data_IF_714051013387
#
_entry.id   IF_714051013387
#
_cell.length_a   1.000
_cell.length_b   1.000
_cell.length_c   1.000
_cell.angle_alpha   90.00
_cell.angle_beta   90.00
_cell.angle_gamma   90.00
#
_symmetry.space_group_name_H-M   'P 1'
#
loop_
_entity.id
_entity.type
_entity.pdbx_description
1 polymer ?
#
# COMPACT_ATOMS: atom_id res chain seq x y z
N UNK A 1 0.15 -16.92 13.42
CA UNK A 1 -0.76 -16.36 12.81
C UNK A 1 -1.21 -14.84 13.90
N UNK A 2 -0.65 -13.71 13.64
CA UNK A 2 -1.42 -12.33 14.37
C UNK A 2 -2.32 -11.99 14.45
N UNK A 3 -3.19 -11.70 15.03
CA UNK A 3 -4.50 -11.61 15.98
C UNK A 3 -4.76 -10.53 16.51
N UNK A 4 -5.21 -9.35 16.69
CA UNK A 4 -4.73 -8.02 17.48
C UNK A 4 -5.62 -6.69 16.99
N UNK A 5 -5.57 -6.48 17.95
CA UNK A 5 -6.13 -4.72 17.94
C UNK A 5 -5.52 -3.40 18.88
N UNK A 6 -4.26 -3.80 18.80
CA UNK A 6 -3.75 -2.81 19.69
C UNK A 6 -3.70 -1.29 19.47
N UNK A 7 -3.83 -0.62 20.51
CA UNK A 7 -3.80 0.75 20.22
C UNK A 7 -2.79 1.42 19.90
N UNK A 8 -2.63 2.46 18.50
CA UNK A 8 -1.60 2.89 18.28
C UNK A 8 -1.26 3.65 18.53
N UNK A 9 -2.70 4.74 19.18
CA UNK A 9 -2.59 6.58 19.43
C UNK A 9 -3.48 6.53 20.51
N UNK A 10 -3.21 7.21 21.12
CA UNK A 10 -4.33 7.41 22.51
C UNK A 10 -5.31 8.83 21.95
N UNK A 11 -4.44 9.18 21.15
CA UNK A 11 -5.46 10.58 20.80
C UNK A 11 -6.32 10.41 19.79
N UNK A 12 -6.35 9.62 18.62
CA UNK A 12 -7.18 9.17 17.45
C UNK A 12 -7.54 7.52 17.59
N UNK A 13 -7.59 6.92 18.16
CA UNK A 13 -8.40 5.34 18.87
C UNK A 13 -7.57 4.47 17.62
N UNK A 14 -7.03 4.98 16.98
CA UNK A 14 -6.15 4.23 15.65
C UNK A 14 -5.60 2.80 16.50
N UNK A 15 -5.86 1.57 15.68
CA UNK A 15 -5.42 0.85 16.05
C UNK A 15 -4.68 -0.31 15.19
N UNK A 16 -3.64 -1.17 15.99
CA UNK A 16 -3.11 -2.39 14.80
C UNK A 16 -2.74 -3.50 15.44
N UNK A 17 -3.13 -4.64 14.31
CA UNK A 17 -2.27 -5.99 15.48
C UNK A 17 -1.19 -6.21 15.23
N UNK A 18 -0.25 -5.37 14.65
CA UNK A 18 1.39 -5.10 14.66
C UNK A 18 1.83 -3.84 14.44
N UNK A 19 2.57 -3.05 15.58
CA UNK A 19 3.00 -1.91 14.74
C UNK A 19 4.82 -2.44 14.73
N UNK A 20 5.42 -2.01 13.57
CA UNK A 20 6.95 -2.09 13.32
C UNK A 20 7.41 -0.78 13.87
N UNK A 21 8.87 -1.06 14.28
CA UNK A 21 9.67 -0.16 14.70
C UNK A 21 11.12 -0.17 13.58
N UNK A 22 11.87 0.96 13.88
CA UNK A 22 13.11 0.54 12.92
C UNK A 22 13.63 -0.15 12.42
N UNK A 23 14.37 -1.00 11.73
CA UNK A 23 15.24 -1.97 11.08
C UNK A 23 14.35 -3.57 11.44
N UNK A 24 12.96 -3.48 11.82
CA UNK A 24 12.10 -4.60 12.04
C UNK A 24 12.13 -5.34 10.32
N UNK A 25 11.69 -6.60 10.73
CA UNK A 25 11.35 -7.67 9.81
C UNK A 25 10.34 -8.01 9.73
N UNK A 26 9.11 -8.29 9.58
CA UNK A 26 8.16 -9.38 9.20
C UNK A 26 7.61 -10.35 8.53
N UNK A 27 7.84 -11.60 8.76
CA UNK A 27 7.42 -12.59 7.52
C UNK A 27 6.78 -13.59 7.89
N UNK A 28 6.13 -14.08 7.27
CA UNK A 28 5.89 -15.55 7.30
C UNK A 28 4.48 -15.98 7.89
N UNK A 29 3.99 -15.05 8.53
CA UNK A 29 2.49 -14.94 9.31
C UNK A 29 1.36 -14.62 8.28
N UNK A 30 0.33 -15.00 9.00
CA UNK A 30 -1.09 -14.34 8.38
C UNK A 30 -1.58 -13.17 9.73
N UNK A 31 -1.90 -12.25 9.38
CA UNK A 31 -1.77 -11.05 10.04
C UNK A 31 -3.30 -10.27 9.71
N UNK A 32 -4.32 -10.26 11.12
CA UNK A 32 -5.47 -9.61 10.90
C UNK A 32 -5.80 -8.88 12.01
N UNK A 33 -6.35 -7.54 11.87
CA UNK A 33 -7.23 -6.56 13.15
C UNK A 33 -8.70 -7.15 12.34
N UNK A 34 -9.19 -7.97 13.43
CA UNK A 34 -10.43 -7.58 13.78
C UNK A 34 -10.91 -6.61 14.18
N UNK A 35 -10.56 -5.66 14.50
CA UNK A 35 -11.62 -4.34 14.85
C UNK A 35 -13.14 -3.58 13.97
N UNK A 36 -14.12 -3.91 14.61
CA UNK A 36 -14.67 -3.24 13.48
C UNK A 36 -14.71 -1.98 13.46
N UNK A 37 -14.60 -1.59 12.27
CA UNK A 37 -14.53 -0.07 11.77
C UNK A 37 -15.16 0.95 12.32
N UNK A 38 -14.87 1.67 12.74
CA UNK A 38 -15.35 2.58 13.72
C UNK A 38 -14.93 4.30 13.36
N UNK A 39 -14.73 4.57 12.60
CA UNK A 39 -14.18 5.82 12.02
C UNK A 39 -12.91 6.43 11.73
N UNK A 40 -12.04 5.49 12.43
CA UNK A 40 -10.27 5.24 13.02
C UNK A 40 -9.81 4.42 12.01
N UNK A 41 -8.13 4.60 11.87
CA UNK A 41 -7.55 4.24 11.47
C UNK A 41 -7.18 2.84 11.72
N UNK A 42 -7.39 1.89 11.01
CA UNK A 42 -7.25 0.41 11.54
C UNK A 42 -6.37 -0.33 10.32
N UNK A 43 -5.44 -1.06 10.93
CA UNK A 43 -4.15 -1.52 10.28
C UNK A 43 -3.83 -3.19 10.28
N UNK A 44 -3.66 -4.07 9.48
CA UNK A 44 -2.87 -5.55 10.48
C UNK A 44 -2.05 -5.30 10.56
N UNK A 45 -1.07 -4.36 9.77
CA UNK A 45 0.64 -3.68 9.99
C UNK A 45 0.56 -2.81 10.06
N UNK A 46 0.99 -1.32 10.95
CA UNK A 46 1.25 -0.47 11.02
C UNK A 46 2.72 -0.22 11.26
N UNK A 47 3.57 0.69 10.23
CA UNK A 47 4.55 1.33 10.46
C UNK A 47 3.82 2.77 10.98
N UNK A 48 4.60 2.97 11.95
CA UNK A 48 4.52 4.58 12.76
C UNK A 48 5.46 5.73 12.07
N UNK A 49 5.06 7.26 12.03
CA UNK A 49 5.61 7.51 11.29
C UNK A 49 5.13 9.69 11.96
N UNK A 50 5.85 10.40 12.25
CA UNK A 50 5.68 11.98 12.35
C UNK A 50 6.40 12.52 11.48
N UNK A 51 5.99 13.78 11.10
CA UNK A 51 6.92 14.95 10.04
C UNK A 51 8.25 15.09 10.73
N UNK A 52 8.59 15.10 11.43
CA UNK A 52 10.38 14.57 12.33
C UNK A 52 10.50 13.98 12.65
N UNK A 53 9.98 12.45 12.18
CA UNK A 53 10.65 11.09 12.38
C UNK A 53 11.06 10.49 11.32
N UNK A 54 12.11 9.69 11.60
CA UNK A 54 12.64 9.36 10.40
C UNK A 54 12.25 7.65 10.47
N UNK A 55 11.80 7.22 10.18
CA UNK A 55 11.76 5.67 9.47
C UNK A 55 12.46 5.27 8.69
N UNK A 56 12.76 3.56 8.89
CA UNK A 56 13.76 3.19 7.83
C UNK A 56 14.08 1.61 8.82
N UNK A 57 14.56 1.28 7.16
CA UNK A 57 15.13 -0.57 7.38
C UNK A 57 13.79 -1.19 7.97
N UNK A 58 12.52 -0.99 7.50
CA UNK A 58 11.83 -1.83 7.79
C UNK A 58 11.27 -2.92 6.15
N UNK A 59 11.02 -4.13 6.53
CA UNK A 59 10.60 -4.89 5.91
C UNK A 59 9.59 -5.86 6.00
N UNK A 60 8.23 -5.62 5.29
CA UNK A 60 7.17 -6.56 5.47
C UNK A 60 7.15 -7.40 4.29
N UNK A 61 7.44 -8.54 4.69
CA UNK A 61 7.26 -9.63 3.56
C UNK A 61 6.86 -11.14 4.01
N UNK A 62 6.34 -11.59 2.94
CA UNK A 62 5.81 -13.32 2.84
C UNK A 62 4.70 -13.40 3.82
N UNK A 63 4.07 -12.33 3.90
CA UNK A 63 2.77 -12.25 4.88
C UNK A 63 1.47 -12.17 4.35
N UNK A 64 0.51 -12.71 4.76
CA UNK A 64 -0.75 -12.87 4.49
C UNK A 64 -1.61 -11.76 5.53
N UNK A 65 -2.13 -10.71 5.07
CA UNK A 65 -2.32 -9.77 5.18
C UNK A 65 -4.03 -9.64 4.97
N UNK A 66 -4.95 -9.92 6.11
CA UNK A 66 -6.35 -10.10 5.91
C UNK A 66 -7.60 -9.97 6.78
N UNK A 67 -8.55 -9.49 6.33
CA UNK A 67 -9.78 -9.52 7.07
C UNK A 67 -9.95 -8.32 7.93
N UNK A 68 -9.02 -6.67 7.49
CA UNK A 68 -9.12 -5.79 8.37
C UNK A 68 -10.19 -4.61 7.83
N UNK A 69 -11.41 -5.15 8.48
CA UNK A 69 -12.86 -4.53 8.07
C UNK A 69 -12.66 -3.12 7.91
N UNK A 70 -12.62 -2.11 6.87
CA UNK A 70 -12.62 -0.35 6.93
C UNK A 70 -11.32 -0.15 7.33
N UNK A 71 -10.39 -0.97 7.61
CA UNK A 71 -9.03 -0.61 7.62
C UNK A 71 -7.76 -1.09 6.47
N UNK A 72 -6.54 -0.92 7.00
CA UNK A 72 -5.50 -1.57 5.46
C UNK A 72 -4.11 -2.35 6.24
N UNK A 73 -4.21 -3.32 5.00
CA UNK A 73 -3.54 -4.65 5.00
C UNK A 73 -1.82 -4.30 5.19
N UNK A 74 -1.25 -3.50 4.74
CA UNK A 74 -0.23 -2.01 5.32
C UNK A 74 -0.85 -0.82 5.49
N UNK A 75 -0.54 0.13 6.45
CA UNK A 75 -0.67 1.15 6.67
C UNK A 75 0.50 1.81 7.15
N UNK A 76 0.90 2.62 6.08
CA UNK A 76 2.38 3.91 6.52
C UNK A 76 1.81 4.95 6.97
N UNK A 77 1.98 5.44 8.11
CA UNK A 77 1.94 6.98 8.99
C UNK A 77 3.22 7.58 8.40
N UNK A 78 2.35 8.79 8.34
CA UNK A 78 3.14 10.18 7.39
C UNK A 78 4.72 10.21 8.26
N UNK A 79 5.27 10.32 7.30
CA UNK A 79 6.81 10.00 7.85
C UNK A 79 7.73 10.24 6.96
N UNK A 80 8.86 11.26 7.54
CA UNK A 80 10.20 11.05 6.27
C UNK A 80 10.48 9.63 6.43
N UNK A 81 11.66 9.07 5.02
CA UNK A 81 11.87 8.00 5.76
C UNK A 81 13.33 8.22 5.38
N UNK A 82 14.52 7.40 4.99
CA UNK A 82 15.74 7.05 5.03
C UNK A 82 16.43 6.06 4.33
N UNK A 83 17.28 6.26 3.91
CA UNK A 83 18.03 5.18 2.74
C UNK A 83 17.39 4.99 1.53
N UNK A 84 17.31 3.44 1.19
CA UNK A 84 16.45 2.93 -0.03
C UNK A 84 15.05 2.88 0.23
N UNK A 85 14.32 3.71 1.56
CA UNK A 85 13.07 3.24 1.74
C UNK A 85 12.24 1.89 2.47
N UNK A 86 10.89 1.67 2.95
CA UNK A 86 10.87 0.50 3.53
C UNK A 86 10.45 -0.44 2.31
N UNK A 87 10.35 -1.88 2.46
CA UNK A 87 10.07 -2.78 1.30
C UNK A 87 9.04 -3.63 1.99
N UNK A 88 7.90 -3.40 0.89
CA UNK A 88 6.65 -4.79 1.12
C UNK A 88 6.89 -5.52 0.27
N UNK A 89 7.28 -6.91 0.38
CA UNK A 89 7.38 -7.87 -0.61
C UNK A 89 6.84 -9.43 -0.63
N UNK A 90 6.38 -10.22 -1.68
CA UNK A 90 6.14 -11.00 -1.42
C UNK A 90 4.89 -11.15 -0.73
N UNK A 91 4.07 -10.53 -0.49
CA UNK A 91 3.12 -10.68 0.82
C UNK A 91 1.49 -10.56 -0.18
N UNK A 92 0.88 -11.68 0.84
CA UNK A 92 -0.89 -11.63 0.17
C UNK A 92 -1.68 -10.58 0.88
N UNK A 93 -2.33 -9.91 0.17
CA UNK A 93 -2.94 -8.51 0.83
C UNK A 93 -4.29 -8.64 0.57
N UNK A 94 -4.97 -9.20 1.26
CA UNK A 94 -6.30 -10.15 0.36
C UNK A 94 -7.48 -8.93 1.53
N UNK A 95 -9.04 -8.88 1.08
CA UNK A 95 -10.11 -8.78 2.04
C UNK A 95 -9.59 -7.79 3.16
N UNK A 96 -9.15 -6.76 2.75
CA UNK A 96 -9.07 -5.42 3.69
C UNK A 96 -10.21 -4.03 2.89
N UNK A 97 -10.16 -2.99 3.32
CA UNK A 97 -10.75 -2.10 3.13
C UNK A 97 -9.42 -1.56 2.07
N UNK A 98 -8.34 -1.57 2.63
CA UNK A 98 -7.33 -0.81 1.75
C UNK A 98 -6.21 -2.10 1.55
N UNK A 99 -5.63 -2.31 0.62
CA UNK A 99 -4.35 -3.40 0.48
C UNK A 99 -3.16 -2.57 1.09
N UNK A 100 -2.49 -1.50 0.12
CA UNK A 100 -1.40 -0.57 1.05
C UNK A 100 -2.38 0.81 1.07
N UNK A 101 -1.83 1.46 2.36
CA UNK A 101 -2.25 2.61 2.27
C UNK A 101 -0.95 3.55 2.62
N UNK A 102 -0.61 4.42 1.96
CA UNK A 102 0.83 4.98 1.79
C UNK A 102 0.66 6.44 1.90
N UNK A 103 -0.19 7.26 3.08
CA UNK A 103 -0.28 8.67 3.28
C UNK A 103 0.72 9.10 3.65
N UNK A 104 1.47 10.35 2.57
CA UNK A 104 2.51 11.50 3.00
C UNK A 104 3.23 10.95 3.56
N UNK A 105 4.55 10.48 2.43
CA UNK A 105 6.01 9.99 3.18
C UNK A 105 6.61 10.92 2.37
N UNK A 106 8.21 11.69 2.52
CA UNK A 106 8.73 12.11 1.61
C UNK A 106 9.85 10.98 0.87
N UNK A 107 9.99 9.86 1.10
CA UNK A 107 10.58 8.91 0.22
C UNK A 107 10.04 7.50 -0.29
N UNK A 108 10.44 7.33 -1.72
CA UNK A 108 9.74 6.04 -1.95
C UNK A 108 9.83 4.65 -1.67
N UNK A 109 9.01 3.94 -1.37
CA UNK A 109 8.89 2.49 -0.47
C UNK A 109 9.04 1.84 -1.84
N UNK A 110 9.59 0.60 -1.74
CA UNK A 110 9.77 -0.29 -2.52
C UNK A 110 9.07 -1.32 -1.85
N UNK A 111 7.66 -1.44 -3.60
CA UNK A 111 6.89 -2.89 -3.80
C UNK A 111 6.81 -3.87 -4.79
N UNK A 112 6.89 -4.86 -4.33
CA UNK A 112 7.42 -6.26 -5.28
C UNK A 112 6.96 -7.51 -5.08
N UNK A 113 6.56 -8.42 -6.27
CA UNK A 113 6.12 -9.52 -5.98
C UNK A 113 4.98 -9.34 -5.02
N UNK A 114 4.11 -9.08 -4.80
CA UNK A 114 3.08 -8.84 -3.81
C UNK A 114 1.69 -9.32 -4.55
N UNK A 115 0.91 -10.16 -4.02
CA UNK A 115 -1.01 -10.75 -4.57
C UNK A 115 -1.58 -9.76 -3.91
N UNK A 116 -2.35 -8.70 -4.19
CA UNK A 116 -3.16 -7.81 -4.02
C UNK A 116 -4.42 -7.72 -4.03
N UNK A 117 -5.43 -8.45 -3.80
CA UNK A 117 -6.76 -8.48 -4.67
C UNK A 117 -7.48 -8.38 -3.52
N UNK A 118 -8.78 -8.22 -4.03
CA UNK A 118 -10.37 -8.88 -2.73
C UNK A 118 -10.36 -7.70 -1.94
N UNK A 119 -9.83 -6.24 -2.22
CA UNK A 119 -9.51 -5.06 -1.25
C UNK A 119 -10.76 -4.52 -1.75
N UNK A 120 -10.90 -3.29 -0.67
CA UNK A 120 -11.92 -2.64 -1.55
C UNK A 120 -10.99 -1.10 -2.71
N UNK A 121 -9.95 -1.21 -2.12
CA UNK A 121 -8.99 -0.38 -2.90
C UNK A 121 -7.52 -1.38 -2.74
N UNK A 122 -7.15 -1.46 -3.87
CA UNK A 122 -5.80 -2.38 -3.89
C UNK A 122 -4.39 -0.99 -3.00
N UNK A 123 -4.35 -0.43 -3.86
CA UNK A 123 -3.04 0.53 -3.35
C UNK A 123 -3.58 2.45 -3.18
N UNK A 124 -3.77 2.47 -2.14
CA UNK A 124 -3.82 4.09 -2.18
C UNK A 124 -2.77 4.72 -1.65
N UNK A 125 -2.42 5.87 -2.44
CA UNK A 125 -1.47 6.82 -2.33
C UNK A 125 -1.79 8.21 -2.27
N UNK A 126 -1.36 9.07 -0.88
CA UNK A 126 -1.99 10.34 -0.74
C UNK A 126 -0.64 11.15 -1.10
N UNK A 127 0.10 12.19 -1.52
CA UNK A 127 0.48 13.19 -1.44
C UNK A 127 0.26 14.22 -0.61
N UNK A 128 0.94 15.08 -0.25
CA UNK A 128 0.63 16.49 0.43
C UNK A 128 1.43 17.50 -0.17
N UNK A 129 1.40 18.65 0.30
CA UNK A 129 2.27 19.49 -0.65
C UNK A 129 3.43 20.04 -0.22
N UNK A 130 4.28 19.32 0.05
CA UNK A 130 5.93 19.62 0.69
C UNK A 130 5.97 18.01 0.12
N UNK A 131 5.84 17.12 0.20
CA UNK A 131 6.76 15.63 0.10
C UNK A 131 5.83 14.72 -1.43
N UNK A 132 6.61 14.50 -2.54
CA UNK A 132 5.87 13.44 -3.69
C UNK A 132 5.74 12.38 -3.08
N UNK A 133 4.81 11.76 -2.23
CA UNK A 133 4.20 10.61 -2.04
C UNK A 133 4.75 9.39 -3.06
N UNK A 134 5.10 8.40 -2.94
CA UNK A 134 5.99 8.23 -3.83
C UNK A 134 5.64 6.27 -3.63
N UNK A 135 5.57 5.23 -4.33
CA UNK A 135 5.93 3.65 -4.54
C UNK A 135 6.65 3.55 -5.68
N UNK A 136 7.81 2.35 -5.76
CA UNK A 136 8.11 2.04 -6.98
C UNK A 136 7.32 0.50 -6.85
N UNK A 137 6.58 0.61 -7.79
CA UNK A 137 5.78 -0.45 -8.10
C UNK A 137 6.34 -1.31 -9.07
N UNK A 138 7.70 -0.73 -9.52
CA UNK A 138 8.81 -1.37 -10.88
C UNK A 138 9.17 -0.34 -11.69
N UNK A 139 10.55 -0.25 -11.71
CA UNK A 139 11.70 0.34 -12.23
C UNK A 139 11.58 1.42 -12.35
N UNK A 140 11.44 2.22 -10.82
CA UNK A 140 11.71 3.80 -10.24
C UNK A 140 13.22 3.24 -9.67
N UNK A 141 13.10 4.37 -8.42
CA UNK A 141 14.67 4.57 -7.82
C UNK A 141 14.81 3.85 -6.65
N UNK A 142 13.69 2.87 -6.13
CA UNK A 142 14.14 1.96 -4.81
C UNK A 142 14.67 0.65 -5.76
N UNK A 143 14.33 0.82 -7.19
CA UNK A 143 15.15 -0.86 -7.85
C UNK A 143 13.94 -1.69 -7.78
N UNK A 144 12.77 -1.46 -7.24
CA UNK A 144 11.28 -2.83 -7.55
C UNK A 144 11.78 -3.49 -8.58
N UNK A 145 11.43 -4.48 -9.10
CA UNK A 145 11.39 -5.30 -10.10
C UNK A 145 10.11 -5.05 -10.63
N UNK A 146 8.97 -4.83 -9.51
CA UNK A 146 7.40 -4.71 -9.94
C UNK A 146 7.14 -6.07 -9.59
N UNK A 147 6.56 -7.22 -10.60
CA UNK A 147 5.83 -8.20 -10.31
C UNK A 147 4.86 -8.60 -9.39
N UNK A 148 4.21 -7.16 -9.20
CA UNK A 148 2.66 -6.78 -8.49
C UNK A 148 1.58 -7.52 -8.86
N UNK A 149 0.74 -8.40 -8.12
CA UNK A 149 -0.48 -9.03 -9.09
C UNK A 149 -1.32 -7.87 -8.04
N UNK A 150 -1.99 -7.14 -9.32
CA UNK A 150 -2.91 -5.87 -8.47
C UNK A 150 -3.84 -6.07 -8.97
N UNK A 151 -5.45 -7.31 -8.63
CA UNK A 151 -6.23 -7.21 -9.93
C UNK A 151 -7.83 -7.79 -8.31
N UNK A 152 -8.88 -7.43 -9.45
CA UNK A 152 -10.27 -7.69 -8.80
C UNK A 152 -10.25 -6.78 -7.31
N UNK A 153 -9.48 -5.44 -7.32
CA UNK A 153 -10.22 -4.53 -6.01
C UNK A 153 -11.73 -4.27 -6.34
N UNK A 154 -12.17 -3.80 -5.62
CA UNK A 154 -14.18 -3.51 -5.63
C UNK A 154 -14.01 -2.03 -6.17
N UNK A 155 -13.14 -1.17 -6.29
CA UNK A 155 -13.07 0.45 -6.79
C UNK A 155 -12.02 0.50 -7.96
N UNK A 156 -10.80 0.46 -7.38
CA UNK A 156 -9.44 0.47 -7.99
C UNK A 156 -8.26 -0.45 -7.28
N UNK A 157 -7.52 -0.76 -8.08
CA UNK A 157 -6.31 -1.42 -7.57
C UNK A 157 -5.28 -0.51 -7.58
N UNK A 158 -5.49 0.57 -8.38
CA UNK A 158 -4.50 1.95 -7.56
C UNK A 158 -5.18 3.18 -7.52
N UNK A 159 -5.24 3.87 -6.82
CA UNK A 159 -5.65 5.20 -6.31
C UNK A 159 -4.46 6.34 -6.16
N UNK A 160 -4.70 7.25 -6.77
CA UNK A 160 -3.78 8.36 -6.42
C UNK A 160 -4.51 9.68 -6.08
N UNK A 161 -4.40 10.59 -4.65
CA UNK A 161 -5.32 11.69 -4.55
C UNK A 161 -4.88 12.68 -5.47
N UNK A 162 -5.98 13.26 -5.68
CA UNK A 162 -6.04 14.59 -6.14
C UNK A 162 -5.55 15.89 -5.67
N UNK A 163 -4.45 15.70 -4.87
CA UNK A 163 -3.94 17.41 -4.33
C UNK A 163 -2.86 17.24 -5.00
N UNK A 164 -2.53 16.73 -5.03
CA UNK A 164 -0.57 16.51 -5.27
C UNK A 164 -0.25 15.57 -6.86
N UNK A 165 1.09 16.11 -7.30
CA UNK A 165 1.28 14.97 -8.09
C UNK A 165 2.21 13.81 -7.18
N UNK A 166 2.11 12.76 -8.17
CA UNK A 166 3.15 11.59 -7.81
C UNK A 166 3.55 11.37 -9.01
N UNK A 167 4.83 10.94 -9.30
CA UNK A 167 5.28 10.31 -10.19
C UNK A 167 5.64 8.84 -9.92
N UNK A 168 4.81 8.09 -10.48
CA UNK A 168 4.84 6.10 -9.85
C UNK A 168 5.27 5.65 -11.29
N UNK A 169 6.42 4.64 -11.14
CA UNK A 169 6.87 3.33 -11.85
C UNK A 169 5.73 2.39 -10.90
N UNK A 170 5.42 1.83 -12.18
CA UNK A 170 4.81 0.39 -12.15
C UNK A 170 4.76 -0.43 -12.68
N UNK A 171 6.49 -0.65 -13.51
CA UNK A 171 6.45 -1.82 -14.76
C UNK A 171 6.55 -2.74 -14.34
N UNK A 172 6.02 -3.96 -15.40
CA UNK A 172 6.22 -5.71 -15.18
C UNK A 172 4.86 -6.04 -13.72
N UNK A 173 3.71 -5.26 -13.51
CA UNK A 173 2.84 -5.45 -12.80
C UNK A 173 1.67 -6.50 -13.80
N UNK A 174 1.06 -6.84 -12.72
CA UNK A 174 -0.41 -7.87 -13.22
C UNK A 174 -1.57 -7.01 -12.99
N UNK A 175 -2.24 -6.77 -13.76
CA UNK A 175 -3.76 -5.79 -13.76
C UNK A 175 -4.95 -6.48 -14.23
N UNK A 176 -6.09 -5.58 -13.78
CA UNK A 176 -7.38 -6.39 -14.32
C UNK A 176 -7.48 -6.14 -15.70
N UNK A 177 -6.46 -4.88 -16.44
CA UNK A 177 -6.76 -4.90 -18.06
C UNK A 177 -5.24 -5.08 -18.35
N UNK A 178 -5.25 -5.15 -20.03
CA UNK A 178 -3.27 -4.74 -20.47
C UNK A 178 -3.69 -4.14 -21.78
N UNK A 179 -3.76 -2.65 -22.07
CA UNK A 179 -3.04 -2.30 -20.93
C UNK A 179 -3.78 -1.53 -19.95
N UNK A 180 -3.19 -1.46 -18.33
CA UNK A 180 -4.34 -0.67 -17.26
C UNK A 180 -5.55 0.55 -17.85
N UNK A 181 -6.67 0.24 -17.01
CA UNK A 181 -7.34 1.24 -17.53
C UNK A 181 -7.74 2.88 -16.75
N UNK A 182 -7.35 3.79 -17.51
CA UNK A 182 -7.17 4.67 -16.45
C UNK A 182 -8.93 5.70 -15.96
N UNK A 183 -9.75 6.11 -15.16
CA UNK A 183 -10.45 6.43 -15.00
C UNK A 183 -11.51 6.02 -14.10
N UNK A 184 -12.70 6.88 -13.35
CA UNK A 184 -14.37 5.78 -12.45
C UNK A 184 -14.09 4.41 -12.52
N UNK A 185 -14.28 3.66 -11.81
CA UNK A 185 -14.47 2.29 -12.14
C UNK A 185 -13.32 1.48 -13.44
N UNK A 186 -12.15 1.76 -12.78
CA UNK A 186 -10.79 1.77 -13.76
C UNK A 186 -9.51 1.27 -12.66
N UNK A 187 -8.51 0.31 -13.56
CA UNK A 187 -7.35 -0.11 -12.56
C UNK A 187 -6.87 0.85 -11.86
N UNK A 188 -6.60 1.95 -12.83
CA UNK A 188 -6.20 3.38 -11.83
C UNK A 188 -7.05 4.44 -11.84
N UNK A 189 -6.99 4.91 -10.63
CA UNK A 189 -7.83 6.72 -10.90
C UNK A 189 -6.64 7.21 -10.60
N UNK A 190 -6.44 8.15 -11.07
CA UNK A 190 -5.16 9.03 -11.56
C UNK A 190 -5.46 10.57 -11.39
N UNK A 191 -4.90 11.31 -10.20
CA UNK A 191 -5.35 12.71 -10.27
C UNK A 191 -4.66 13.30 -11.46
N UNK A 192 -5.19 14.53 -11.76
CA UNK A 192 -4.49 15.06 -12.98
C UNK A 192 -3.54 15.48 -13.49
N UNK A 193 -2.68 15.34 -11.86
CA UNK A 193 -1.41 16.47 -11.79
C UNK A 193 -0.58 14.92 -11.70
N UNK A 194 -0.82 14.14 -11.55
CA UNK A 194 0.02 12.35 -11.39
C UNK A 194 0.38 11.99 -12.33
N UNK A 195 1.84 11.69 -12.86
CA UNK A 195 1.92 10.79 -13.96
C UNK A 195 2.53 9.48 -13.18
N UNK A 196 1.82 7.81 -14.03
CA UNK A 196 2.29 6.88 -13.71
C UNK A 196 2.89 6.39 -14.95
N UNK A 197 4.26 6.08 -14.87
CA UNK A 197 4.92 5.19 -15.63
C UNK A 197 4.21 3.72 -15.88
N UNK A 198 3.80 3.05 -16.67
CA UNK A 198 4.01 1.10 -16.91
C UNK A 198 3.80 1.15 -18.31
N UNK A 199 4.67 -0.36 -17.75
CA UNK A 199 5.40 -1.27 -19.17
C UNK A 199 5.50 -2.28 -18.53
N UNK A 200 5.60 -3.54 -19.69
CA UNK A 200 5.63 -4.80 -19.46
C UNK A 200 4.65 -5.29 -18.69
N UNK A 201 3.41 -5.01 -18.89
CA UNK A 201 1.89 -5.44 -18.05
C UNK A 201 1.66 -6.22 -18.84
N UNK A 202 1.05 -7.04 -17.94
CA UNK A 202 0.07 -8.42 -18.19
C UNK A 202 -1.18 -8.51 -17.53
N UNK A 203 -1.97 -9.18 -17.77
CA UNK A 203 -3.38 -9.72 -17.50
C UNK A 203 -3.18 -10.55 -16.00
N UNK A 204 -3.54 -9.82 -15.17
CA UNK A 204 -3.30 -10.98 -13.07
C UNK A 204 -4.55 -11.65 -12.94
N UNK A 205 -4.67 -13.06 -13.51
CA UNK A 205 -5.63 -13.68 -12.85
C UNK A 205 -5.90 -13.58 -10.76
N UNK A 206 -7.33 -13.89 -10.88
CA UNK A 206 -8.42 -13.45 -11.31
C UNK A 206 -8.75 -12.11 -11.93
N UNK A 207 -9.58 -12.03 -13.00
CA UNK A 207 -9.52 -10.44 -13.76
C UNK A 207 -10.91 -10.20 -12.92
N UNK A 208 -10.98 -9.17 -12.77
CA UNK A 208 -12.75 -8.75 -12.34
C UNK A 208 -12.53 -7.05 -12.92
N UNK A 209 -13.73 -6.74 -13.10
CA UNK A 209 -14.08 -5.59 -13.85
C UNK A 209 -14.15 -4.54 -12.48
N UNK A 210 -13.62 -3.67 -12.17
CA UNK A 210 -13.71 -2.22 -11.22
C UNK A 210 -15.17 -1.62 -12.07
#
# INVERSE_FOLDING_TARGET
MIFGTGLVSTGLADSAALILGNNSTIAGFTITNPEPYSGVTLSAVHVPGEPSYVIFGITIRNNTLTGTVGGAGVHMQSSNQAGTGNIISGNTIVSNFRGISNPYSNTVIKVENNLISQNKVGIDLIANTDFNTNADLGGGSTGSVGNNTITCNEFYDLVTSPSNTIILYAKNNHWDHTPPTEGVSADIMRSSSSSIFTSGMSLGAPHCNP
#
